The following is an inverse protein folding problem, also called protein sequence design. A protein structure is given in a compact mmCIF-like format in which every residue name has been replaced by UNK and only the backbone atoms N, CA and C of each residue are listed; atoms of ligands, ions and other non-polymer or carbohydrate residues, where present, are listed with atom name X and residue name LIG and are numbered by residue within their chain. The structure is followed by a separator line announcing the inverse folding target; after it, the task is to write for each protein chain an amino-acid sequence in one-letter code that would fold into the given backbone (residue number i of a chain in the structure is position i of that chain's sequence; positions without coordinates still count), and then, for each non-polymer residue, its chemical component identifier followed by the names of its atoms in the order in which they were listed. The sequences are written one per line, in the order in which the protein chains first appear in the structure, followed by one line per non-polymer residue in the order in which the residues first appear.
data_IF_277898844272
#
_entry.id   IF_277898844272
#
_cell.length_a   1.000
_cell.length_b   1.000
_cell.length_c   1.000
_cell.angle_alpha   90.00
_cell.angle_beta   90.00
_cell.angle_gamma   90.00
#
_symmetry.space_group_name_H-M   'P 1'
#
loop_
_entity.id
_entity.type
_entity.pdbx_description
1 polymer ?
#
# COMPACT_ATOMS: atom_id res chain seq x y z
N UNK A 1 10.24 16.03 -6.61
CA UNK A 1 9.63 16.97 -5.00
C UNK A 1 8.59 17.04 -5.29
N UNK A 2 7.41 17.94 -6.12
CA UNK A 2 6.05 17.99 -6.14
C UNK A 2 5.34 16.82 -5.46
N UNK A 3 5.17 15.59 -6.51
CA UNK A 3 4.59 14.44 -6.36
C UNK A 3 5.10 13.70 -5.07
N UNK A 4 5.87 13.97 -4.12
CA UNK A 4 6.39 13.48 -2.89
C UNK A 4 5.42 14.50 -1.67
N UNK A 5 5.37 15.91 -1.97
CA UNK A 5 4.51 16.32 -1.16
C UNK A 5 3.04 16.00 -1.40
N UNK A 6 2.73 16.03 -2.42
CA UNK A 6 1.26 15.62 -2.89
C UNK A 6 1.09 14.31 -2.21
N UNK A 7 1.58 13.16 -2.58
CA UNK A 7 1.13 11.93 -2.01
C UNK A 7 1.29 11.86 -0.25
N UNK A 8 2.03 12.77 0.19
CA UNK A 8 2.22 13.03 2.14
C UNK A 8 0.99 13.35 2.32
N UNK A 9 0.81 15.00 1.68
CA UNK A 9 -0.51 15.52 1.97
C UNK A 9 -2.00 14.24 1.52
N UNK A 10 -2.12 13.70 0.89
CA UNK A 10 -2.82 12.49 0.45
C UNK A 10 -3.08 11.83 1.28
N UNK A 11 -1.77 11.11 2.13
CA UNK A 11 -1.91 10.31 3.19
C UNK A 11 -2.75 11.05 4.25
N UNK A 12 -2.23 11.47 4.65
CA UNK A 12 -2.66 12.75 5.91
C UNK A 12 -4.32 13.01 5.81
N UNK A 13 -4.56 12.87 4.52
CA UNK A 13 -6.08 13.12 3.60
C UNK A 13 -6.82 11.76 4.11
N UNK A 14 -6.18 10.41 3.52
CA UNK A 14 -7.03 9.16 3.48
C UNK A 14 -7.31 8.91 5.25
N UNK A 15 -5.91 9.12 6.30
CA UNK A 15 -5.78 8.81 7.44
C UNK A 15 -6.83 8.72 7.95
N UNK A 16 -6.99 10.85 7.89
CA UNK A 16 -8.34 11.18 8.58
C UNK A 16 -9.51 11.29 8.23
N UNK A 17 -9.67 10.85 7.04
CA UNK A 17 -10.93 10.48 6.16
C UNK A 17 -11.52 9.52 6.77
N UNK A 18 -10.58 8.38 7.09
CA UNK A 18 -10.90 6.71 7.09
C UNK A 18 -11.11 6.85 9.04
N UNK A 19 -10.66 7.40 9.23
CA UNK A 19 -10.76 7.47 11.11
C UNK A 19 -12.20 8.56 11.37
N UNK A 20 -12.28 8.87 11.23
CA UNK A 20 -13.27 10.64 12.06
C UNK A 20 -14.28 10.31 10.60
N UNK A 21 -14.51 9.99 9.47
CA UNK A 21 -15.57 9.79 8.63
C UNK A 21 -16.01 8.38 8.19
N UNK A 22 -15.15 7.31 8.35
CA UNK A 22 -15.74 6.17 8.23
C UNK A 22 -15.54 5.04 9.77
N UNK A 23 -15.63 6.11 10.80
CA UNK A 23 -15.19 5.26 12.31
C UNK A 23 -14.67 4.27 12.10
N UNK A 24 -13.28 3.86 11.41
CA UNK A 24 -12.62 2.74 11.61
C UNK A 24 -11.66 2.54 12.94
N UNK A 25 -11.86 2.03 13.88
CA UNK A 25 -11.29 1.72 14.66
C UNK A 25 -9.95 1.30 14.53
N UNK A 26 -8.70 2.42 15.23
CA UNK A 26 -7.53 2.20 15.13
C UNK A 26 -6.88 1.83 16.75
N UNK A 27 -7.00 0.58 16.79
CA UNK A 27 -6.62 -0.20 18.32
C UNK A 27 -4.61 0.34 18.54
N UNK A 28 -4.10 0.79 17.64
CA UNK A 28 -2.98 1.12 17.99
C UNK A 28 -2.72 2.77 17.15
N UNK A 29 -1.15 2.96 17.30
CA UNK A 29 -0.92 4.55 17.36
C UNK A 29 -1.65 4.79 15.43
N UNK A 30 -2.44 6.10 15.45
CA UNK A 30 -2.65 6.27 14.75
C UNK A 30 -1.56 7.22 13.66
N UNK A 31 -0.43 7.54 14.53
CA UNK A 31 1.14 8.03 13.63
C UNK A 31 1.45 6.99 12.91
N UNK A 32 1.04 6.00 13.65
CA UNK A 32 2.19 4.37 12.64
C UNK A 32 1.07 4.54 11.63
N UNK A 33 -0.19 4.22 11.56
CA UNK A 33 -0.94 4.39 10.44
C UNK A 33 -0.67 5.46 9.68
N UNK A 34 -0.64 6.51 9.94
CA UNK A 34 -0.17 7.75 8.85
C UNK A 34 1.52 7.44 8.10
N UNK A 35 2.73 7.32 8.51
CA UNK A 35 3.62 6.87 8.36
C UNK A 35 3.71 5.74 7.01
N UNK A 36 3.17 4.69 7.57
CA UNK A 36 2.56 3.25 6.63
C UNK A 36 1.88 3.75 5.28
N UNK A 37 0.89 4.55 5.75
CA UNK A 37 0.17 5.08 4.25
C UNK A 37 1.25 6.31 3.93
N UNK A 38 2.00 6.67 3.95
CA UNK A 38 2.71 8.06 3.55
C UNK A 38 3.73 6.96 2.75
N UNK A 39 4.66 5.73 3.18
CA UNK A 39 5.62 5.34 2.89
C UNK A 39 4.94 4.06 1.45
N UNK A 40 3.89 3.92 1.96
CA UNK A 40 3.58 3.23 0.68
C UNK A 40 2.93 3.81 -0.23
N UNK A 41 2.37 5.18 -0.01
CA UNK A 41 2.16 6.30 -0.88
C UNK A 41 3.07 6.69 -1.96
N UNK A 42 4.66 7.09 -1.16
CA UNK A 42 5.72 7.07 -1.93
C UNK A 42 6.28 6.29 -2.81
N UNK A 43 5.74 4.42 -2.43
CA UNK A 43 6.23 3.11 -2.76
C UNK A 43 6.11 3.28 -3.89
N UNK A 44 4.31 3.80 -3.82
CA UNK A 44 3.73 3.70 -5.11
C UNK A 44 3.61 4.36 -6.80
N UNK A 45 3.90 5.54 -5.61
CA UNK A 45 4.60 6.56 -6.73
C UNK A 45 5.91 6.81 -7.46
N UNK A 46 6.48 5.83 -6.87
CA UNK A 46 8.15 5.52 -7.48
C UNK A 46 7.63 4.49 -8.40
N UNK A 47 7.07 3.41 -7.83
CA UNK A 47 6.65 2.05 -8.97
C UNK A 47 5.75 2.90 -10.27
N UNK A 48 4.80 3.59 -10.18
CA UNK A 48 4.05 4.35 -11.27
C UNK A 48 4.68 5.08 -12.43
N UNK A 49 6.03 6.12 -11.40
CA UNK A 49 6.92 6.44 -11.79
C UNK A 49 7.91 5.71 -12.86
N UNK A 50 8.45 5.20 -12.32
CA UNK A 50 8.98 3.68 -13.11
C UNK A 50 8.27 3.42 -14.35
N UNK A 51 7.15 2.89 -14.37
CA UNK A 51 6.68 2.22 -15.15
C UNK A 51 6.24 3.55 -16.83
N UNK A 52 6.05 4.68 -15.98
CA UNK A 52 5.95 5.87 -17.24
C UNK A 52 7.19 5.57 -17.77
N UNK A 53 8.21 5.53 -16.99
CA UNK A 53 9.66 5.49 -17.92
C UNK A 53 10.03 4.42 -19.18
N UNK A 54 9.08 4.00 -18.90
CA UNK A 54 9.41 2.85 -20.41
C UNK A 54 7.77 2.09 -20.99
N UNK A 55 6.93 3.50 -20.76
CA UNK A 55 5.65 3.27 -21.45
C UNK A 55 5.85 4.28 -22.66
N UNK A 56 5.85 3.59 -23.89
CA UNK A 56 5.87 4.71 -24.76
C UNK A 56 5.02 5.45 -25.76
N UNK A 57 3.60 5.60 -24.94
CA UNK A 57 2.57 6.31 -24.92
C UNK A 57 1.70 6.69 -23.95
N UNK A 58 0.86 7.26 -23.88
CA UNK A 58 -0.40 7.42 -22.85
C UNK A 58 -1.48 6.16 -22.57
N UNK A 59 -1.53 5.62 -23.76
CA UNK A 59 -2.22 4.26 -23.68
C UNK A 59 -1.49 3.59 -23.34
N UNK A 60 -0.74 2.79 -23.71
CA UNK A 60 0.64 2.06 -22.82
C UNK A 60 0.51 2.15 -21.03
N UNK A 61 0.87 3.77 -20.98
CA UNK A 61 0.77 3.74 -19.73
C UNK A 61 -0.99 3.22 -18.57
N UNK A 62 -1.73 3.82 -19.10
CA UNK A 62 -3.09 3.27 -18.83
C UNK A 62 -3.12 1.82 -18.66
N UNK A 63 -2.56 1.09 -19.87
CA UNK A 63 -2.41 -0.50 -19.60
C UNK A 63 -2.11 -1.01 -18.78
N UNK A 64 -0.85 -0.27 -18.10
CA UNK A 64 -0.03 -0.81 -17.00
C UNK A 64 -0.25 -1.05 -16.20
N UNK A 65 -1.26 0.00 -15.81
CA UNK A 65 -1.72 0.65 -14.66
C UNK A 65 -2.81 -1.03 -13.73
N UNK A 66 -4.02 -1.35 -14.56
CA UNK A 66 -4.40 -2.50 -14.07
C UNK A 66 -3.52 -3.60 -13.73
N UNK A 67 -2.27 -3.86 -15.00
CA UNK A 67 -1.31 -4.72 -14.67
C UNK A 67 -0.85 -4.74 -13.87
N UNK A 68 -0.39 -4.21 -12.90
CA UNK A 68 0.69 -3.99 -11.91
C UNK A 68 -0.23 -3.77 -10.56
N UNK A 69 -1.81 -2.78 -10.38
CA UNK A 69 -2.47 -2.77 -9.12
C UNK A 69 -3.62 -4.22 -8.99
N UNK A 70 -4.06 -4.63 -10.25
CA UNK A 70 -4.61 -5.49 -10.19
C UNK A 70 -3.95 -6.93 -9.59
N UNK A 71 -2.84 -7.31 -9.79
CA UNK A 71 -1.69 -8.60 -8.90
C UNK A 71 -1.96 -8.21 -7.10
N UNK A 72 -1.45 -6.91 -7.59
CA UNK A 72 -1.28 -5.94 -5.46
C UNK A 72 -2.43 -6.58 -5.19
N UNK A 73 -3.41 -6.11 -5.30
CA UNK A 73 -4.86 -6.20 -4.44
C UNK A 73 -5.17 -8.02 -4.15
N UNK A 74 -4.73 -9.01 -5.53
CA UNK A 74 -4.70 -10.42 -4.91
C UNK A 74 -4.30 -10.32 -3.34
N UNK A 75 -2.60 -10.40 -3.88
CA UNK A 75 -1.29 -10.64 -2.70
C UNK A 75 -1.60 -9.37 -1.78
N UNK A 76 -2.41 -8.47 -1.35
CA UNK A 76 -2.56 -7.18 -0.33
C UNK A 76 -3.03 -8.53 0.96
N UNK A 77 -3.42 -9.64 1.18
CA UNK A 77 -4.13 -9.95 1.83
C UNK A 77 -5.30 -10.72 2.04
N UNK A 78 -6.02 -9.79 1.09
CA UNK A 78 -7.75 -10.15 0.87
C UNK A 78 -8.12 -11.71 0.62
N UNK A 79 -6.99 -12.07 -0.14
CA UNK A 79 -7.13 -13.45 -0.34
C UNK A 79 -5.76 -13.98 0.51
N UNK A 80 -6.77 -15.35 1.13
CA UNK A 80 -5.76 -16.27 1.88
C UNK A 80 -4.16 -16.74 1.16
N UNK A 81 -3.34 -16.11 1.18
CA UNK A 81 -1.98 -16.20 0.60
C UNK A 81 -1.21 -17.28 0.58
N UNK A 82 -1.42 -17.55 1.89
CA UNK A 82 -0.68 -19.21 2.61
C UNK A 82 -1.30 -20.38 2.07
N UNK A 83 -2.43 -20.29 1.15
CA UNK A 83 -3.12 -21.43 0.84
C UNK A 83 -2.66 -21.63 -0.71
N UNK A 84 -1.84 -20.46 -1.30
CA UNK A 84 -1.51 -20.33 -2.67
C UNK A 84 -0.29 -21.08 -2.84
N UNK A 85 -0.22 -21.69 -3.98
CA UNK A 85 1.24 -22.36 -4.74
C UNK A 85 2.14 -21.63 -4.41
N UNK A 86 3.57 -22.50 -3.75
CA UNK A 86 4.39 -21.66 -3.17
C UNK A 86 5.22 -20.95 -4.53
N UNK A 87 4.86 -20.90 -5.37
CA UNK A 87 5.57 -20.13 -6.18
C UNK A 87 5.08 -18.23 -6.58
N UNK A 88 3.69 -18.60 -6.27
CA UNK A 88 2.49 -17.72 -6.49
C UNK A 88 3.07 -16.81 -5.42
N UNK A 89 3.25 -17.80 -3.71
CA UNK A 89 3.26 -16.94 -2.68
C UNK A 89 4.78 -16.18 -2.93
N UNK A 90 6.26 -16.88 -3.52
CA UNK A 90 7.15 -15.89 -3.95
C UNK A 90 6.68 -14.88 -4.69
N UNK A 91 5.63 -14.62 -5.41
CA UNK A 91 5.53 -13.94 -6.45
C UNK A 91 5.03 -12.31 -6.04
N UNK A 92 3.91 -12.56 -4.60
CA UNK A 92 3.27 -11.62 -3.89
C UNK A 92 4.34 -11.20 -3.40
N UNK A 93 5.83 -11.71 -3.05
CA UNK A 93 6.31 -10.60 -2.10
C UNK A 93 7.26 -9.93 -3.28
N UNK A 94 7.08 -9.63 -4.44
CA UNK A 94 7.33 -8.95 -4.97
C UNK A 94 6.55 -7.71 -5.00
N UNK A 95 5.55 -7.46 -4.69
CA UNK A 95 4.32 -6.55 -4.36
C UNK A 95 4.62 -5.87 -2.92
N UNK A 96 5.13 -4.49 -3.69
CA UNK A 96 4.94 -3.26 -1.63
C UNK A 96 3.51 -3.75 -1.05
N UNK A 97 2.89 -3.29 -2.04
CA UNK A 97 0.90 -3.47 -1.43
C UNK A 97 1.04 -4.56 -0.01
N UNK A 98 1.68 -5.55 -0.41
CA UNK A 98 1.61 -6.39 0.55
C UNK A 98 1.72 -6.67 1.90
N UNK A 99 3.35 -5.74 1.88
CA UNK A 99 4.10 -5.15 2.84
C UNK A 99 3.35 -4.21 4.13
N UNK A 100 2.70 -3.23 2.67
CA UNK A 100 2.13 -2.08 3.83
C UNK A 100 0.61 -2.90 4.08
N UNK A 101 -0.41 -3.57 3.47
CA UNK A 101 -1.67 -4.34 4.71
C UNK A 101 -1.07 -4.92 5.40
N UNK A 102 -0.27 -5.44 5.66
CA UNK A 102 0.28 -6.81 6.99
C UNK A 102 0.87 -5.57 7.81
N UNK A 103 1.60 -4.25 7.61
CA UNK A 103 1.98 -3.34 8.83
C UNK A 103 0.33 -2.59 8.98
N UNK A 104 -0.61 -2.24 8.35
CA UNK A 104 -1.58 -1.82 8.01
C UNK A 104 -2.48 -2.64 9.88
N UNK A 105 -2.48 -3.75 8.96
CA UNK A 105 -3.35 -4.82 10.25
C UNK A 105 -2.49 -5.08 11.38
N UNK A 106 -1.34 -5.18 11.35
CA UNK A 106 -0.86 -5.45 13.06
C UNK A 106 -0.58 -4.13 13.59
N UNK A 107 -0.90 -2.71 13.16
CA UNK A 107 -0.98 -1.76 14.07
C UNK A 107 -2.89 -1.53 14.06
N UNK A 108 -3.59 -1.62 12.99
CA UNK A 108 -4.85 -1.12 13.00
C UNK A 108 -5.78 -2.17 14.27
N UNK A 109 -5.51 -3.45 13.70
CA UNK A 109 -6.30 -4.52 14.10
C UNK A 109 -5.71 -5.17 15.86
N UNK A 110 -4.24 -5.01 15.74
CA UNK A 110 -3.56 -5.94 16.27
C UNK A 110 -2.96 -5.26 17.94
N UNK A 111 -3.14 -3.92 17.66
CA UNK A 111 -2.52 -3.13 18.45
C UNK A 111 -0.68 -3.51 18.79
N UNK A 112 -0.19 -3.38 18.07
CA UNK A 112 1.22 -3.64 17.97
C UNK A 112 1.84 -2.41 17.71
N UNK A 113 2.72 -2.05 18.61
CA UNK A 113 2.79 -0.67 18.56
C UNK A 113 4.24 -0.87 17.47
N UNK A 114 5.45 0.81 17.82
CA UNK A 114 6.68 0.73 16.87
C UNK A 114 7.64 -0.76 17.45
N UNK A 115 7.83 -0.69 18.51
CA UNK A 115 8.70 -1.68 18.97
C UNK A 115 8.74 -3.16 18.68
N UNK A 116 7.25 -3.87 18.33
CA UNK A 116 7.11 -4.77 18.07
C UNK A 116 7.12 -5.02 16.26
N UNK A 117 6.96 -4.13 15.81
CA UNK A 117 7.31 -4.06 13.93
C UNK A 117 8.39 -3.55 13.54
N UNK A 118 9.52 -2.93 14.26
CA UNK A 118 10.39 -2.92 13.99
C UNK A 118 11.45 -3.71 13.71
#
# INVERSE_FOLDING_TARGET
IGFGIFASIQSIIIVNFSVYFLDLYVAGSIWLTLLITCMLSLTALTLGTFLSAYANNEFQMIQFIPLVIVPQIFFSGLFPIESMNKWLQMLGKLFPLTYGADAMRQVMIRNQGFTEIA
#
